data_IF_088209380489
#
_entry.id   IF_088209380489
#
_cell.length_a   1.000
_cell.length_b   1.000
_cell.length_c   1.000
_cell.angle_alpha   90.00
_cell.angle_beta   90.00
_cell.angle_gamma   90.00
#
_symmetry.space_group_name_H-M   'P 1'
#
loop_
_entity.id
_entity.type
_entity.pdbx_description
1 polymer ?
#
# COMPACT_ATOMS: atom_id res chain seq x y z
N UNK A 1 7.18 -15.00 13.98
CA UNK A 1 6.12 -15.14 13.17
C UNK A 1 5.22 -16.24 14.15
N UNK A 2 3.79 -16.01 14.84
CA UNK A 2 3.14 -16.92 15.49
C UNK A 2 2.26 -17.90 14.16
N UNK A 3 2.05 -18.39 14.68
CA UNK A 3 1.26 -20.02 13.66
C UNK A 3 0.19 -19.86 13.56
N UNK A 4 -0.75 -19.24 13.65
CA UNK A 4 -2.15 -18.03 12.96
C UNK A 4 -1.90 -17.15 12.51
N UNK A 5 -0.56 -16.27 12.23
CA UNK A 5 -0.46 -15.49 11.49
C UNK A 5 0.31 -15.85 9.88
N UNK A 6 0.98 -16.96 9.93
CA UNK A 6 1.07 -18.03 9.18
C UNK A 6 0.36 -18.58 8.36
N UNK A 7 -0.77 -19.66 9.13
CA UNK A 7 -1.63 -20.06 8.42
C UNK A 7 -2.98 -18.89 7.82
N UNK A 8 -2.70 -17.63 8.37
CA UNK A 8 -3.78 -17.05 7.48
C UNK A 8 -2.90 -16.23 6.26
N UNK A 9 -1.68 -16.04 6.30
CA UNK A 9 -0.74 -15.28 4.88
C UNK A 9 -1.00 -16.64 3.99
N UNK A 10 -0.95 -17.88 4.76
CA UNK A 10 -1.02 -19.04 3.38
C UNK A 10 -2.24 -19.12 2.41
N UNK A 11 -3.39 -19.11 3.30
CA UNK A 11 -4.77 -19.05 3.11
C UNK A 11 -5.14 -17.76 2.36
N UNK A 12 -4.78 -16.39 2.47
CA UNK A 12 -4.35 -15.44 1.68
C UNK A 12 -3.91 -15.34 0.36
N UNK A 13 -2.25 -15.89 0.24
CA UNK A 13 -1.91 -16.14 -0.78
C UNK A 13 -2.41 -17.03 -1.73
N UNK A 14 -2.87 -18.30 -1.15
CA UNK A 14 -3.92 -18.81 -2.22
C UNK A 14 -4.82 -18.61 -2.84
N UNK A 15 -5.77 -17.80 -1.85
CA UNK A 15 -6.77 -16.79 -2.38
C UNK A 15 -6.31 -16.15 -3.46
N UNK A 16 -5.10 -15.04 -3.38
CA UNK A 16 -4.62 -14.19 -4.55
C UNK A 16 -4.04 -14.73 -5.65
N UNK A 17 -3.79 -16.36 -5.50
CA UNK A 17 -3.37 -16.72 -6.76
C UNK A 17 -4.27 -17.60 -7.58
N UNK A 18 -5.70 -17.69 -6.69
CA UNK A 18 -6.73 -17.80 -7.43
C UNK A 18 -7.48 -17.23 -8.08
N UNK A 19 -7.08 -15.89 -8.00
CA UNK A 19 -7.94 -14.78 -9.19
C UNK A 19 -7.40 -14.72 -10.39
N UNK A 20 -8.31 -15.41 -11.14
CA UNK A 20 -7.58 -15.66 -12.31
C UNK A 20 -7.95 -14.32 -13.91
N UNK A 21 -7.32 -14.09 -14.50
CA UNK A 21 -7.54 -12.86 -15.73
C UNK A 21 -7.42 -11.41 -15.08
N UNK A 22 -7.83 -10.93 -16.50
CA UNK A 22 -7.29 -9.31 -16.27
C UNK A 22 -8.42 -8.97 -16.67
N UNK A 23 -9.58 -8.64 -16.28
CA UNK A 23 -10.85 -8.02 -16.34
C UNK A 23 -10.63 -6.81 -15.08
N UNK A 24 -11.01 -6.08 -14.97
CA UNK A 24 -11.26 -4.89 -14.01
C UNK A 24 -11.66 -5.40 -12.70
N UNK A 25 -12.62 -6.02 -12.39
CA UNK A 25 -13.21 -6.70 -11.27
C UNK A 25 -12.39 -7.63 -10.69
N UNK A 26 -11.64 -8.44 -11.32
CA UNK A 26 -10.34 -9.19 -10.80
C UNK A 26 -9.53 -8.34 -10.48
N UNK A 27 -8.83 -6.91 -11.40
CA UNK A 27 -7.90 -6.22 -10.19
C UNK A 27 -8.33 -5.62 -9.40
N UNK A 28 -9.51 -5.00 -8.94
CA UNK A 28 -9.98 -4.77 -7.65
C UNK A 28 -10.40 -5.57 -6.89
N UNK A 29 -10.46 -7.14 -7.02
CA UNK A 29 -10.45 -7.81 -6.14
C UNK A 29 -8.91 -8.80 -5.67
N UNK A 30 -8.19 -8.41 -7.02
CA UNK A 30 -6.66 -8.87 -6.55
C UNK A 30 -6.18 -7.56 -5.49
N UNK A 31 -6.29 -6.33 -5.53
CA UNK A 31 -5.64 -5.33 -4.78
C UNK A 31 -6.26 -5.21 -3.59
N UNK A 32 -7.71 -5.44 -3.58
CA UNK A 32 -8.59 -5.41 -1.89
C UNK A 32 -8.28 -6.64 -1.22
N UNK A 33 -7.53 -7.86 -1.89
CA UNK A 33 -7.26 -9.13 -1.07
C UNK A 33 -5.43 -9.16 -0.66
N UNK A 34 -5.05 -8.46 -1.45
CA UNK A 34 -4.00 -8.05 -0.88
C UNK A 34 -3.93 -6.35 0.19
N UNK A 35 -4.38 -6.20 -0.08
CA UNK A 35 -4.96 -4.89 1.24
C UNK A 35 -5.14 -5.65 2.34
N UNK A 36 -5.82 -6.38 2.33
CA UNK A 36 -6.34 -7.36 3.63
C UNK A 36 -5.03 -7.91 4.07
N UNK A 37 -4.36 -8.63 3.13
CA UNK A 37 -3.36 -9.50 3.41
C UNK A 37 -2.13 -8.19 4.57
N UNK A 38 -2.11 -6.97 3.67
CA UNK A 38 -1.16 -6.13 4.38
C UNK A 38 -1.78 -5.25 5.59
N UNK A 39 -3.19 -5.14 5.50
CA UNK A 39 -3.55 -4.98 6.71
C UNK A 39 -3.72 -5.82 7.72
N UNK A 40 -3.50 -6.91 7.81
CA UNK A 40 -2.86 -7.84 8.55
C UNK A 40 -1.46 -7.77 9.41
N UNK A 41 -0.92 -7.61 8.33
CA UNK A 41 0.72 -7.50 8.35
C UNK A 41 1.41 -6.33 9.08
N UNK A 42 0.71 -5.28 9.02
CA UNK A 42 1.03 -4.05 9.54
C UNK A 42 0.62 -4.13 10.74
N UNK A 43 -0.50 -4.72 11.35
CA UNK A 43 -0.83 -4.55 12.67
C UNK A 43 0.09 -5.82 13.65
N UNK A 44 0.29 -7.19 13.16
CA UNK A 44 1.63 -7.67 13.54
C UNK A 44 2.78 -7.01 13.41
N UNK A 45 3.00 -6.24 12.73
CA UNK A 45 4.25 -4.82 12.63
C UNK A 45 4.16 -4.16 13.53
N UNK A 46 3.36 -3.43 13.80
CA UNK A 46 3.38 -2.98 15.13
C UNK A 46 3.06 -4.08 16.32
N UNK A 47 2.50 -5.00 16.44
CA UNK A 47 2.41 -5.87 17.79
C UNK A 47 3.96 -6.41 18.00
N UNK A 48 4.80 -6.06 16.92
CA UNK A 48 6.43 -6.80 17.01
C UNK A 48 6.95 -5.63 18.16
N UNK A 49 6.78 -4.07 17.40
CA UNK A 49 7.42 -3.42 17.86
C UNK A 49 6.74 -2.72 18.84
N UNK A 50 5.53 -3.40 19.31
CA UNK A 50 5.37 -2.75 20.79
C UNK A 50 5.59 -4.09 22.13
N UNK A 51 5.62 -5.27 21.44
CA UNK A 51 6.60 -6.36 22.43
C UNK A 51 7.62 -5.88 22.65
N UNK A 52 8.76 -5.57 21.71
CA UNK A 52 9.99 -5.27 21.73
C UNK A 52 10.05 -3.70 22.23
N UNK A 53 9.02 -2.88 22.82
CA UNK A 53 9.54 -1.60 22.97
C UNK A 53 9.75 -0.83 22.45
N UNK A 54 10.13 -1.08 20.79
CA UNK A 54 10.58 0.10 19.93
C UNK A 54 10.03 1.39 19.45
N UNK A 55 8.16 0.91 19.59
CA UNK A 55 7.51 1.86 19.14
C UNK A 55 7.93 3.72 19.72
N UNK A 56 7.87 4.19 18.57
CA UNK A 56 8.55 6.38 18.61
C UNK A 56 7.25 6.67 19.87
N UNK A 57 6.31 6.22 19.68
CA UNK A 57 5.31 7.01 20.27
C UNK A 57 3.94 6.30 21.15
N UNK A 58 3.29 6.55 21.76
CA UNK A 58 2.59 6.01 22.79
C UNK A 58 0.92 5.31 21.74
N UNK A 59 0.66 5.94 20.93
CA UNK A 59 -0.63 5.99 19.79
C UNK A 59 -0.33 6.34 18.76
N UNK A 60 -0.93 5.20 17.76
CA UNK A 60 -0.82 5.14 16.63
C UNK A 60 -2.34 4.93 15.95
N UNK A 61 -2.80 6.36 14.92
CA UNK A 61 -4.37 5.18 14.06
C UNK A 61 -3.64 4.38 13.28
N UNK A 62 -4.65 4.30 12.75
CA UNK A 62 -5.00 3.07 11.65
C UNK A 62 -3.46 3.41 10.37
N UNK A 63 -3.83 4.57 10.37
CA UNK A 63 -3.22 4.83 8.74
C UNK A 63 -1.53 5.16 9.14
N UNK A 64 -1.11 5.47 10.68
CA UNK A 64 0.14 5.84 11.21
C UNK A 64 0.70 4.10 11.03
N UNK A 65 0.07 3.18 11.50
CA UNK A 65 0.27 1.69 11.91
C UNK A 65 0.52 1.06 10.05
N UNK A 66 -0.56 1.71 9.01
CA UNK A 66 -0.06 0.88 7.43
C UNK A 66 1.29 1.95 6.84
N UNK A 67 1.61 3.15 7.60
CA UNK A 67 2.82 3.75 7.04
C UNK A 67 3.83 3.75 7.64
N UNK A 68 3.54 4.37 8.79
CA UNK A 68 5.13 4.51 9.94
C UNK A 68 5.66 3.62 10.23
N UNK A 69 4.67 2.37 11.20
CA UNK A 69 5.23 1.33 12.11
C UNK A 69 6.03 0.16 10.83
N UNK A 70 5.45 0.90 9.46
CA UNK A 70 6.02 -0.49 7.92
C UNK A 70 6.99 0.17 8.16
N UNK A 71 7.63 1.20 7.70
CA UNK A 71 8.81 1.80 7.25
C UNK A 71 9.67 1.89 9.13
N UNK A 72 9.25 1.89 9.69
CA UNK A 72 9.93 1.67 11.20
C UNK A 72 10.11 -0.36 11.30
N UNK A 73 9.36 -0.82 11.02
CA UNK A 73 9.37 -2.74 10.99
C UNK A 73 10.78 -2.51 9.94
N UNK A 74 10.34 -2.25 8.16
CA UNK A 74 11.75 -2.68 7.23
C UNK A 74 12.68 -1.47 7.13
N UNK A 75 12.90 -0.49 7.64
CA UNK A 75 13.48 0.57 7.13
C UNK A 75 13.21 1.43 5.79
N UNK A 76 13.24 2.48 5.83
CA UNK A 76 12.63 2.85 4.33
C UNK A 76 13.62 2.45 3.03
N UNK A 77 15.09 2.57 3.64
CA UNK A 77 16.06 2.02 2.46
C UNK A 77 15.90 0.53 2.39
N UNK A 78 15.24 -0.49 2.90
CA UNK A 78 15.14 -1.65 2.39
C UNK A 78 13.67 -1.49 1.35
N UNK A 79 12.78 -1.21 1.92
CA UNK A 79 11.48 -0.37 1.39
C UNK A 79 12.19 -0.59 -0.15
N UNK A 80 12.40 0.92 -0.68
CA UNK A 80 13.01 1.61 -1.79
C UNK A 80 13.57 0.29 -2.52
N UNK A 81 15.05 -0.43 -1.82
CA UNK A 81 15.71 -0.94 -2.32
C UNK A 81 15.00 -2.12 -2.85
N UNK A 82 14.09 -2.50 -1.97
CA UNK A 82 13.19 -3.79 -2.44
C UNK A 82 12.31 -3.23 -4.00
N UNK A 83 11.70 -2.13 -3.90
CA UNK A 83 10.42 -1.73 -4.79
C UNK A 83 11.66 -1.86 -5.85
N UNK A 84 12.82 -1.32 -6.32
CA UNK A 84 13.64 -1.12 -6.95
C UNK A 84 14.05 -2.68 -7.91
N UNK A 85 13.95 -3.56 -6.89
CA UNK A 85 14.68 -5.01 -7.38
C UNK A 85 13.28 -5.48 -7.93
N UNK A 86 12.77 -5.26 -7.64
CA UNK A 86 11.23 -5.85 -8.49
C UNK A 86 10.49 -4.26 -9.54
N UNK A 87 11.41 -4.00 -10.22
CA UNK A 87 10.59 -3.45 -11.48
C UNK A 87 9.56 -2.21 -10.91
N UNK A 88 9.61 -2.11 -9.32
CA UNK A 88 8.55 -0.89 -8.93
C UNK A 88 8.39 0.39 -9.16
N UNK A 89 9.58 0.92 -9.16
CA UNK A 89 9.95 2.54 -9.53
C UNK A 89 9.28 3.09 -10.48
N UNK A 90 9.05 2.68 -12.18
CA UNK A 90 7.97 3.05 -13.01
C UNK A 90 6.69 2.99 -12.85
N UNK A 91 6.03 2.22 -11.87
CA UNK A 91 4.79 2.46 -11.33
C UNK A 91 4.41 3.29 -10.28
N UNK A 92 5.62 3.68 -9.69
CA UNK A 92 5.86 4.47 -8.57
C UNK A 92 5.44 5.98 -9.35
N UNK A 93 6.23 6.10 -10.55
CA UNK A 93 5.99 7.30 -10.96
C UNK A 93 4.74 7.46 -11.92
N UNK A 94 3.81 6.17 -12.64
CA UNK A 94 3.17 5.88 -13.23
C UNK A 94 2.26 6.89 -12.20
N UNK A 95 1.88 6.69 -10.74
CA UNK A 95 0.87 7.03 -9.84
C UNK A 95 1.27 8.32 -10.01
N UNK A 96 2.60 8.62 -9.75
CA UNK A 96 2.51 10.33 -9.36
C UNK A 96 2.00 11.15 -10.78
N UNK A 97 2.25 10.62 -12.13
CA UNK A 97 1.98 10.74 -13.47
C UNK A 97 0.03 11.15 -13.68
N UNK A 98 -0.05 10.14 -12.69
CA UNK A 98 -2.33 10.34 -12.66
C UNK A 98 -2.64 11.55 -12.15
N UNK A 99 -1.63 11.41 -10.58
CA UNK A 99 -2.40 13.01 -10.03
C UNK A 99 -1.78 13.70 -10.80
N UNK A 100 -0.41 14.23 -11.37
CA UNK A 100 0.03 15.35 -11.82
C UNK A 100 -1.19 15.93 -12.89
N UNK A 101 -1.96 14.96 -13.94
CA UNK A 101 -1.95 14.77 -14.99
C UNK A 101 -3.64 15.02 -14.72
N UNK A 102 -4.36 15.09 -13.29
CA UNK A 102 -5.42 15.54 -12.91
C UNK A 102 -5.98 14.56 -13.41
N UNK A 103 -5.94 13.14 -13.67
CA UNK A 103 -6.69 12.17 -13.78
C UNK A 103 -7.32 11.44 -12.71
N UNK A 104 -6.10 10.91 -11.77
CA UNK A 104 -7.26 10.61 -10.15
C UNK A 104 -6.36 11.53 -9.53
N UNK A 105 -7.25 11.48 -8.35
CA UNK A 105 -7.73 12.20 -7.12
C UNK A 105 -7.41 11.11 -6.19
N UNK A 106 -6.37 10.84 -5.43
CA UNK A 106 -6.18 10.10 -3.93
C UNK A 106 -6.16 10.61 -2.59
N UNK A 107 -6.21 11.53 -2.69
CA UNK A 107 -7.11 11.97 -0.93
C UNK A 107 -8.11 12.86 -1.11
N UNK A 108 -9.10 11.90 -0.72
CA UNK A 108 -10.24 12.52 -0.88
C UNK A 108 -11.11 12.92 0.67
N UNK A 109 -11.59 13.97 0.78
CA UNK A 109 -12.31 14.09 2.01
C UNK A 109 -13.83 14.03 2.07
N UNK A 110 -14.75 13.16 2.48
CA UNK A 110 -16.05 13.04 2.40
C UNK A 110 -16.51 12.92 0.76
N UNK A 111 -15.30 12.19 -0.41
CA UNK A 111 -15.38 11.98 -1.31
C UNK A 111 -14.91 12.98 -2.36
N UNK A 112 -14.73 14.14 -1.58
CA UNK A 112 -14.07 15.38 -1.84
C UNK A 112 -12.32 15.70 -2.50
N UNK A 113 -11.93 15.98 -3.42
CA UNK A 113 -10.51 15.81 -3.65
C UNK A 113 -9.93 16.67 -2.90
N UNK A 114 -8.53 16.29 -2.56
CA UNK A 114 -7.89 17.44 -2.03
C UNK A 114 -6.51 17.40 -2.68
N UNK A 115 -6.78 18.56 -3.44
CA UNK A 115 -5.82 19.08 -4.59
C UNK A 115 -4.37 19.38 -3.97
N UNK A 116 -4.50 20.23 -2.77
CA UNK A 116 -3.03 20.48 -1.79
C UNK A 116 -2.70 19.22 -2.09
N UNK A 117 -3.16 18.03 -0.73
CA UNK A 117 -2.73 16.87 -0.62
C UNK A 117 -2.61 15.76 -1.71
N UNK A 118 -2.99 16.06 -2.99
CA UNK A 118 -2.72 15.28 -4.21
C UNK A 118 -1.53 15.51 -4.32
N UNK A 119 -1.31 16.69 -4.53
CA UNK A 119 0.26 17.63 -4.83
C UNK A 119 1.25 17.65 -4.01
N UNK A 120 1.26 17.32 -2.90
CA UNK A 120 2.30 16.52 -2.09
C UNK A 120 2.70 15.82 -2.20
N UNK A 121 1.97 14.74 -2.20
CA UNK A 121 1.64 13.16 -2.23
C UNK A 121 2.57 12.65 -4.11
N UNK A 122 1.62 13.52 -4.64
CA UNK A 122 3.08 13.55 -5.92
C UNK A 122 4.55 14.06 -5.72
N UNK A 123 4.68 15.17 -5.12
CA UNK A 123 5.88 15.50 -5.19
C UNK A 123 6.94 14.51 -3.94
N UNK A 124 6.00 13.99 -3.13
CA UNK A 124 6.59 12.83 -1.73
C UNK A 124 6.99 11.39 -3.14
N UNK A 125 5.90 11.49 -3.80
CA UNK A 125 6.50 9.79 -4.07
C UNK A 125 7.74 10.06 -5.51
N UNK A 126 7.71 10.85 -5.55
CA UNK A 126 9.02 11.50 -6.19
C UNK A 126 10.26 11.70 -5.54
N UNK A 127 10.21 12.03 -4.51
CA UNK A 127 11.47 12.51 -3.23
C UNK A 127 12.42 11.49 -3.40
N UNK A 128 13.66 12.30 -3.47
CA UNK A 128 14.80 11.36 -3.58
C UNK A 128 15.19 11.29 -1.75
N UNK A 129 14.42 11.77 -0.64
CA UNK A 129 14.35 11.55 1.03
C UNK A 129 13.62 10.21 0.68
N UNK A 130 14.35 8.96 0.92
CA UNK A 130 13.92 7.79 1.17
C UNK A 130 12.70 7.38 2.23
N UNK A 131 12.82 8.56 3.02
CA UNK A 131 11.38 8.48 4.63
C UNK A 131 10.31 8.65 3.77
N UNK A 132 10.26 9.60 3.14
CA UNK A 132 9.62 10.54 2.68
C UNK A 132 8.59 9.67 1.19
N UNK A 133 9.45 9.36 0.07
CA UNK A 133 9.29 8.41 -0.78
C UNK A 133 8.34 7.17 -0.26
N UNK A 134 8.59 6.54 1.00
CA UNK A 134 8.41 5.23 1.44
C UNK A 134 7.08 5.73 1.90
N UNK A 135 6.67 6.78 2.48
CA UNK A 135 5.59 7.34 3.47
C UNK A 135 4.41 7.29 2.18
N UNK A 136 5.00 8.01 1.28
CA UNK A 136 3.73 8.32 0.37
C UNK A 136 3.46 7.19 -0.76
N UNK A 137 4.39 6.34 -0.72
CA UNK A 137 4.05 4.95 -1.14
C UNK A 137 2.99 3.87 -0.53
N UNK A 138 3.37 4.33 0.70
CA UNK A 138 2.48 3.51 1.80
C UNK A 138 0.47 4.14 1.84
N UNK A 139 0.65 5.84 2.22
CA UNK A 139 -0.29 6.40 2.39
C UNK A 139 -0.77 6.47 0.56
N UNK A 140 -0.47 6.28 -0.55
CA UNK A 140 -0.99 5.73 -1.67
C UNK A 140 -1.81 4.60 -1.40
N UNK A 141 -1.29 3.41 -1.03
CA UNK A 141 -2.00 2.31 -1.02
C UNK A 141 -3.50 2.55 0.09
N UNK A 142 -2.87 3.00 0.95
CA UNK A 142 -3.94 3.18 2.28
C UNK A 142 -4.96 4.08 1.63
N UNK A 143 -4.77 4.90 0.86
CA UNK A 143 -5.54 5.97 0.62
C UNK A 143 -6.27 5.96 -0.52
N UNK A 144 -6.26 5.01 -1.57
CA UNK A 144 -6.75 4.04 -2.57
C UNK A 144 -7.84 3.21 -2.10
N UNK A 145 -6.99 2.07 -1.05
CA UNK A 145 -7.85 1.23 -0.48
C UNK A 145 -9.56 2.11 0.09
N UNK A 146 -9.10 3.42 1.10
CA UNK A 146 -10.17 3.85 1.75
C UNK A 146 -11.46 4.40 -0.07
N UNK A 147 -10.76 5.15 -0.77
CA UNK A 147 -11.61 4.97 -1.85
C UNK A 147 -12.21 4.37 -2.41
N UNK A 148 -11.78 3.24 -2.94
CA UNK A 148 -12.32 1.89 -3.11
C UNK A 148 -13.48 1.44 -2.51
N UNK A 149 -13.11 1.32 -0.82
CA UNK A 149 -14.32 0.96 0.07
C UNK A 149 -15.93 1.84 0.44
N UNK A 150 -15.02 3.25 -0.17
CA UNK A 150 -16.57 4.22 0.01
C UNK A 150 -17.27 4.17 -1.58
N UNK A 151 -16.51 4.08 -2.37
CA UNK A 151 -16.48 4.16 -3.56
C UNK A 151 -17.28 3.10 -4.30
N UNK A 152 -18.58 2.93 -4.10
CA UNK A 152 -19.91 2.12 -4.69
C UNK A 152 -20.38 2.81 -5.31
N UNK A 153 -19.97 2.71 -6.80
CA UNK A 153 -21.02 1.61 -7.80
C UNK A 153 -20.70 1.46 -8.97
N UNK A 154 -19.54 1.94 -9.43
CA UNK A 154 -19.08 1.65 -10.94
C UNK A 154 -17.61 1.30 -11.39
N UNK A 155 -17.25 -0.01 -12.12
CA UNK A 155 -16.07 -0.11 -12.63
C UNK A 155 -15.94 0.42 -13.95
N UNK A 156 -14.89 1.67 -13.94
CA UNK A 156 -14.83 2.26 -15.04
C UNK A 156 -13.47 1.73 -15.72
N UNK A 157 -12.84 1.63 -16.48
CA UNK A 157 -11.62 0.52 -17.25
C UNK A 157 -10.49 1.83 -17.16
N UNK A 158 -10.81 3.38 -17.10
CA UNK A 158 -9.59 4.21 -16.44
C UNK A 158 -9.10 3.61 -15.41
N UNK A 159 -9.33 3.14 -14.37
CA UNK A 159 -9.03 2.81 -13.06
C UNK A 159 -8.33 1.62 -13.20
N UNK A 160 -8.33 1.12 -14.29
CA UNK A 160 -6.89 0.08 -14.62
C UNK A 160 -5.61 0.39 -14.67
N UNK A 161 -5.21 1.89 -14.72
CA UNK A 161 -4.54 2.66 -14.56
C UNK A 161 -3.75 2.73 -13.75
N UNK A 162 -4.30 2.79 -12.37
CA UNK A 162 -3.90 3.40 -11.45
C UNK A 162 -3.65 1.94 -10.93
N UNK A 163 -4.94 0.94 -10.80
CA UNK A 163 -4.81 -0.57 -9.98
C UNK A 163 -3.60 -1.50 -10.50
N UNK A 164 -3.39 -1.43 -11.75
CA UNK A 164 -2.36 -2.50 -11.86
C UNK A 164 -0.69 -2.10 -11.45
N UNK A 165 -0.39 -0.90 -11.61
CA UNK A 165 0.92 -0.51 -10.56
C UNK A 165 0.82 -0.71 -8.98
N UNK A 166 -0.44 -0.68 -8.68
CA UNK A 166 -0.56 -0.11 -7.25
C UNK A 166 -0.67 -1.55 -6.85
N UNK A 167 -1.30 -2.79 -7.56
CA UNK A 167 -0.97 -3.80 -7.02
C UNK A 167 0.32 -4.50 -7.27
N UNK A 168 1.08 -4.46 -7.85
CA UNK A 168 2.48 -5.00 -8.04
C UNK A 168 3.43 -4.49 -6.95
N UNK A 169 3.07 -2.83 -6.91
CA UNK A 169 3.75 -2.20 -5.72
C UNK A 169 3.14 -3.15 -4.24
N UNK A 170 2.29 -3.05 -4.16
CA UNK A 170 1.00 -3.74 -2.72
C UNK A 170 1.64 -4.92 -2.36
N UNK A 171 2.13 -5.80 -3.84
CA UNK A 171 2.40 -6.81 -3.60
C UNK A 171 3.93 -7.42 -3.02
N UNK A 172 4.76 -6.13 -3.56
CA UNK A 172 6.52 -6.39 -3.68
C UNK A 172 5.97 -6.11 -1.77
N UNK A 173 5.69 -5.01 -1.73
CA UNK A 173 5.48 -4.60 0.04
C UNK A 173 5.11 -5.44 0.76
N UNK A 174 3.84 -6.27 0.63
CA UNK A 174 3.63 -7.41 1.29
C UNK A 174 4.33 -8.96 1.46
N UNK A 175 5.42 -8.84 0.29
CA UNK A 175 6.57 -10.06 0.17
C UNK A 175 7.41 -9.62 1.34
N UNK A 176 7.92 -8.43 1.21
CA UNK A 176 8.70 -7.35 2.12
C UNK A 176 8.34 -8.11 3.53
N UNK A 177 7.12 -7.78 3.69
CA UNK A 177 6.74 -7.72 5.45
C UNK A 177 6.68 -9.12 5.99
N UNK A 178 6.29 -10.24 4.95
CA UNK A 178 5.80 -11.64 5.01
C UNK A 178 7.22 -12.25 5.46
N UNK A 179 8.73 -11.54 4.88
CA UNK A 179 10.03 -12.17 4.77
C UNK A 179 10.38 -11.47 6.28
N UNK A 180 10.09 -10.41 6.43
CA UNK A 180 10.60 -9.45 7.29
C UNK A 180 9.92 -9.81 9.23
N UNK A 181 8.70 -10.51 8.92
CA UNK A 181 8.03 -11.10 10.19
C UNK A 181 8.37 -12.65 10.24
N UNK A 182 8.79 -13.83 9.70
CA UNK A 182 9.66 -14.78 9.77
C UNK A 182 10.53 -14.71 11.51
#
# INVERSE_FOLDING_TARGET
MTPETKGYIENWMEKISGIKGNNLGNLFEKFSTFYTLHNRLYNDSFRVLRENRKLLKPRYSDFEKATLCIIQFNSAENIIKTLAENDNLPDIDAIADLIENDIFHINLADGIAQKNADIELMNNLRSDVLEVKAKAILSAIYNVRANMLHGEKHFEEYQRMLLEPLIRITQTIVNLEIENLK
#
